data_IF_628624532256
#
_entry.id   IF_628624532256
#
_cell.length_a   1.000
_cell.length_b   1.000
_cell.length_c   1.000
_cell.angle_alpha   90.00
_cell.angle_beta   90.00
_cell.angle_gamma   90.00
#
_symmetry.space_group_name_H-M   'P 1'
#
loop_
_entity.id
_entity.type
_entity.pdbx_description
1 polymer ?
#
# COMPACT_ATOMS: atom_id res chain seq x y z
N UNK A 1 -13.82 43.79 31.70
CA UNK A 1 -14.05 42.33 30.85
C UNK A 1 -13.28 41.45 30.11
N UNK A 2 -12.36 41.14 29.44
CA UNK A 2 -11.94 40.07 28.24
C UNK A 2 -11.28 39.10 28.91
N UNK A 3 -12.36 37.70 28.77
CA UNK A 3 -12.03 36.46 28.81
C UNK A 3 -10.58 36.41 28.29
N UNK A 4 -9.90 35.50 28.36
CA UNK A 4 -8.65 34.65 27.75
C UNK A 4 -9.59 33.55 27.47
N UNK A 5 -9.55 33.02 26.80
CA UNK A 5 -10.41 31.60 26.40
C UNK A 5 -9.10 30.89 26.54
N UNK A 6 -9.02 29.45 27.81
CA UNK A 6 -7.54 28.80 27.60
C UNK A 6 -7.83 27.81 26.28
N UNK A 7 -7.09 28.19 25.27
CA UNK A 7 -7.14 27.39 24.48
C UNK A 7 -6.65 25.52 24.77
N UNK A 8 -7.54 25.03 24.48
CA UNK A 8 -6.99 23.44 25.17
C UNK A 8 -5.94 22.59 24.00
N UNK A 9 -4.94 22.84 24.82
CA UNK A 9 -3.79 21.97 23.99
C UNK A 9 -4.27 20.65 24.08
N UNK A 10 -5.11 20.25 23.33
CA UNK A 10 -4.99 18.85 22.61
C UNK A 10 -3.33 18.28 22.48
N UNK A 11 -3.40 17.05 23.92
CA UNK A 11 -2.11 16.51 23.68
C UNK A 11 -2.58 15.37 22.14
N UNK A 12 -0.95 15.78 21.27
CA UNK A 12 -1.31 14.34 20.39
C UNK A 12 -1.40 12.73 20.39
N UNK A 13 -2.26 12.27 19.84
CA UNK A 13 -2.51 10.70 20.08
C UNK A 13 -0.99 10.18 20.64
N UNK A 14 -1.60 9.92 21.98
CA UNK A 14 -0.34 8.94 21.64
C UNK A 14 -0.49 7.61 21.08
N UNK A 15 -0.17 7.93 20.03
CA UNK A 15 0.14 6.21 18.82
C UNK A 15 1.03 5.12 20.21
N UNK A 16 0.71 4.18 20.91
CA UNK A 16 1.15 2.84 21.17
C UNK A 16 0.93 2.10 20.23
N UNK A 17 2.17 1.38 19.91
CA UNK A 17 2.97 -0.22 19.41
C UNK A 17 3.02 -0.65 20.17
N UNK A 18 2.99 -2.32 19.77
CA UNK A 18 3.65 -3.15 20.06
C UNK A 18 3.69 -4.48 18.87
N UNK A 19 5.05 -5.12 18.53
CA UNK A 19 4.75 -6.68 17.48
C UNK A 19 5.27 -7.57 18.54
N UNK A 20 4.14 -8.63 18.68
CA UNK A 20 4.47 -9.49 19.20
C UNK A 20 5.13 -10.80 18.57
N UNK A 21 6.28 -11.55 18.55
CA UNK A 21 6.92 -12.63 18.03
C UNK A 21 6.39 -13.76 18.39
N UNK A 22 5.95 -14.84 17.88
CA UNK A 22 5.73 -16.32 18.95
C UNK A 22 4.74 -15.89 19.57
N UNK A 23 3.79 -15.43 19.22
CA UNK A 23 2.73 -14.68 20.48
C UNK A 23 1.86 -16.00 20.98
N UNK A 24 1.50 -16.13 22.19
CA UNK A 24 0.24 -16.62 23.15
C UNK A 24 -0.73 -15.71 23.67
N UNK A 25 -1.80 -16.40 24.02
CA UNK A 25 -2.98 -15.33 24.23
C UNK A 25 -2.50 -14.88 25.65
N UNK A 26 -1.63 -15.33 26.50
CA UNK A 26 -1.13 -14.41 27.92
C UNK A 26 0.10 -13.14 27.45
N UNK A 27 0.50 -13.52 26.75
CA UNK A 27 1.42 -12.43 26.46
C UNK A 27 0.54 -11.81 25.26
N UNK A 28 -0.05 -11.60 24.46
CA UNK A 28 -0.96 -10.55 23.83
C UNK A 28 -2.32 -9.73 24.99
N UNK A 29 -2.48 -10.58 25.93
CA UNK A 29 -3.38 -10.05 26.88
C UNK A 29 -2.65 -8.89 27.98
N UNK A 30 -1.09 -9.02 28.25
CA UNK A 30 -0.55 -8.57 29.00
C UNK A 30 -0.45 -6.65 27.78
N UNK A 31 -0.30 -7.25 26.78
CA UNK A 31 0.04 -6.51 25.31
C UNK A 31 -1.12 -5.27 25.45
N UNK A 32 -2.37 -5.94 25.63
CA UNK A 32 -3.75 -5.14 25.51
C UNK A 32 -3.73 -4.30 26.53
N UNK A 33 -3.40 -5.11 27.76
CA UNK A 33 -3.81 -3.82 29.15
C UNK A 33 -2.79 -3.04 29.54
N UNK A 34 -1.48 -2.76 28.84
CA UNK A 34 -0.79 -2.15 28.38
C UNK A 34 -0.63 -0.81 27.56
N UNK A 35 -1.27 -1.12 26.10
CA UNK A 35 -1.17 -0.44 25.12
C UNK A 35 -2.67 0.67 25.40
N UNK A 36 -3.49 0.34 26.05
CA UNK A 36 -4.88 0.81 25.92
C UNK A 36 -5.77 0.78 27.05
N UNK A 37 -6.72 1.68 27.05
CA UNK A 37 -8.12 1.76 27.88
C UNK A 37 -8.94 1.08 26.47
N UNK A 38 -10.33 0.25 27.35
CA UNK A 38 -11.54 -0.32 26.54
C UNK A 38 -12.04 1.26 25.51
N UNK A 39 -11.76 2.40 25.47
CA UNK A 39 -12.41 3.41 24.66
C UNK A 39 -10.98 3.74 23.52
N UNK A 40 -10.40 3.10 23.78
CA UNK A 40 -9.10 3.46 22.55
C UNK A 40 -9.27 2.48 21.07
N UNK A 41 -8.89 2.84 20.11
CA UNK A 41 -9.00 2.45 18.62
C UNK A 41 -7.85 1.44 18.48
N UNK A 42 -8.27 0.18 18.14
CA UNK A 42 -7.03 -0.54 17.89
C UNK A 42 -7.15 -1.08 16.24
N UNK A 43 -5.35 -0.88 16.22
CA UNK A 43 -5.28 -1.21 14.13
C UNK A 43 -4.23 -3.18 14.45
N UNK A 44 -4.45 -3.82 14.32
CA UNK A 44 -3.73 -5.39 14.66
C UNK A 44 -3.38 -6.16 12.92
N UNK A 45 -2.34 -6.21 13.12
CA UNK A 45 -2.09 -7.07 12.08
C UNK A 45 -1.90 -8.72 12.32
N UNK A 46 -2.38 -9.56 12.18
CA UNK A 46 -2.04 -10.99 12.02
C UNK A 46 -0.57 -11.74 10.69
N UNK A 47 0.24 -12.40 11.23
CA UNK A 47 1.02 -12.81 10.11
C UNK A 47 0.72 -14.05 9.91
N UNK A 48 0.47 -14.23 8.36
CA UNK A 48 0.32 -15.38 7.66
C UNK A 48 0.91 -16.57 8.25
N UNK A 49 2.35 -16.79 8.42
CA UNK A 49 2.76 -17.56 9.35
C UNK A 49 1.77 -18.28 10.35
N UNK A 50 1.04 -17.57 11.13
CA UNK A 50 0.32 -18.21 12.11
C UNK A 50 -0.41 -19.28 12.42
N UNK A 51 -0.19 -20.30 13.34
CA UNK A 51 -0.79 -21.29 12.84
C UNK A 51 -2.54 -21.22 13.13
N UNK A 52 -3.08 -21.94 11.91
CA UNK A 52 -4.67 -21.67 12.39
C UNK A 52 -5.40 -21.69 13.18
N UNK A 53 -4.86 -23.19 14.14
CA UNK A 53 -5.27 -23.35 15.62
C UNK A 53 -5.48 -22.48 16.65
N UNK A 54 -4.36 -21.36 15.94
CA UNK A 54 -3.99 -20.44 17.25
C UNK A 54 -5.24 -19.51 17.02
N UNK A 55 -5.84 -18.87 15.66
CA UNK A 55 -6.40 -17.94 15.57
C UNK A 55 -7.64 -17.34 15.92
N UNK A 56 -8.38 -18.89 16.37
CA UNK A 56 -9.79 -18.07 16.81
C UNK A 56 -9.52 -17.28 18.77
N UNK A 57 -8.29 -18.15 19.15
CA UNK A 57 -8.18 -17.74 20.36
C UNK A 57 -7.51 -16.24 20.49
N UNK A 58 -6.78 -16.26 19.70
CA UNK A 58 -6.20 -14.58 19.29
C UNK A 58 -7.37 -13.21 19.03
N UNK A 59 -8.27 -13.81 18.47
CA UNK A 59 -9.44 -13.07 17.66
C UNK A 59 -10.46 -12.92 19.07
N UNK A 60 -10.81 -14.01 19.58
CA UNK A 60 -11.53 -13.67 21.04
C UNK A 60 -10.83 -12.66 21.92
N UNK A 61 -9.73 -12.39 22.01
CA UNK A 61 -8.72 -11.58 23.24
C UNK A 61 -8.90 -10.34 22.39
N UNK A 62 -8.50 -10.01 21.39
CA UNK A 62 -8.55 -9.05 20.38
C UNK A 62 -10.09 -8.50 20.76
N UNK A 63 -11.42 -9.10 19.67
CA UNK A 63 -12.72 -8.38 20.51
C UNK A 63 -13.32 -8.35 22.12
N UNK A 64 -12.23 -9.34 22.42
CA UNK A 64 -13.08 -8.90 24.08
C UNK A 64 -12.59 -7.32 24.70
N UNK A 65 -11.18 -7.04 24.35
CA UNK A 65 -10.80 -6.04 24.99
C UNK A 65 -11.40 -4.44 24.47
N UNK A 66 -11.15 -4.81 22.96
CA UNK A 66 -11.54 -3.51 22.01
C UNK A 66 -12.36 -3.67 21.05
N UNK A 67 -13.67 -3.16 21.20
CA UNK A 67 -15.00 -3.29 20.58
C UNK A 67 -14.49 -2.67 19.27
N UNK A 68 -13.99 -1.70 19.22
CA UNK A 68 -12.89 -0.40 17.97
C UNK A 68 -11.66 -1.00 17.89
N UNK A 69 -11.98 -1.97 16.90
CA UNK A 69 -11.02 -2.63 16.23
C UNK A 69 -11.07 -2.81 14.59
N UNK A 70 -9.77 -2.34 14.12
CA UNK A 70 -9.77 -2.99 12.39
C UNK A 70 -8.32 -3.76 12.54
N UNK A 71 -8.73 -4.86 11.66
CA UNK A 71 -7.17 -5.59 11.18
C UNK A 71 -7.28 -6.60 10.03
N UNK A 72 -6.12 -7.33 9.78
CA UNK A 72 -6.25 -8.38 8.60
C UNK A 72 -4.75 -9.06 8.70
N UNK A 73 -4.43 -9.85 7.75
CA UNK A 73 -2.99 -10.41 7.60
C UNK A 73 -2.20 -9.54 7.00
N UNK A 74 -0.83 -9.73 7.47
CA UNK A 74 0.30 -9.46 6.83
C UNK A 74 1.15 -10.47 6.59
N UNK A 75 1.95 -10.76 5.40
CA UNK A 75 2.65 -11.88 4.99
C UNK A 75 3.95 -11.77 5.73
N UNK A 76 4.04 -12.80 6.31
CA UNK A 76 5.35 -13.43 7.13
C UNK A 76 6.56 -13.50 6.49
N UNK A 77 7.67 -12.27 6.90
CA UNK A 77 8.81 -12.04 6.20
C UNK A 77 9.70 -13.40 5.67
N UNK A 78 10.29 -13.80 5.27
CA UNK A 78 11.16 -14.92 5.05
C UNK A 78 11.56 -14.67 6.31
N UNK A 79 12.22 -16.18 7.24
CA UNK A 79 12.96 -16.83 8.22
C UNK A 79 12.36 -15.99 9.60
N UNK A 80 11.34 -14.59 9.49
CA UNK A 80 10.78 -14.35 10.60
C UNK A 80 9.65 -15.17 11.50
N UNK A 81 9.89 -15.33 12.63
CA UNK A 81 8.66 -15.91 13.50
C UNK A 81 7.46 -15.35 13.39
N UNK A 82 6.46 -16.47 13.74
CA UNK A 82 4.89 -15.71 13.59
C UNK A 82 4.83 -14.75 14.08
N UNK A 83 4.05 -13.54 14.10
CA UNK A 83 3.94 -12.53 14.84
C UNK A 83 2.45 -11.89 14.47
N UNK A 84 2.16 -10.74 15.54
CA UNK A 84 0.86 -10.04 15.87
C UNK A 84 1.26 -8.53 16.30
N UNK A 85 1.19 -7.51 15.55
CA UNK A 85 1.46 -6.41 15.31
C UNK A 85 0.14 -5.49 15.84
N UNK A 86 0.83 -4.82 16.57
CA UNK A 86 -0.96 -4.27 17.61
C UNK A 86 -0.53 -2.78 17.59
N UNK A 87 -1.44 -1.72 17.50
CA UNK A 87 -1.03 -0.26 17.44
C UNK A 87 -2.15 0.61 18.15
N UNK A 88 -2.51 1.20 19.08
CA UNK A 88 -3.79 1.74 19.36
C UNK A 88 -3.43 3.48 19.73
N UNK A 89 -4.96 3.81 19.52
CA UNK A 89 -5.35 5.52 19.08
C UNK A 89 -6.11 5.79 20.79
N UNK A 90 -5.64 6.16 21.45
CA UNK A 90 -6.12 7.16 22.28
C UNK A 90 -7.43 7.81 22.36
N UNK A 91 -7.64 8.54 21.59
CA UNK A 91 -8.29 9.91 21.14
C UNK A 91 -8.05 10.29 19.81
N UNK A 92 -9.36 10.70 19.21
CA UNK A 92 -9.32 11.63 17.72
C UNK A 92 -9.30 10.89 16.95
N UNK A 93 -9.99 9.24 16.95
CA UNK A 93 -9.94 8.17 16.14
C UNK A 93 -11.20 7.89 15.95
N UNK A 94 -11.69 7.17 14.67
CA UNK A 94 -13.06 6.46 14.29
C UNK A 94 -12.98 5.36 13.36
N UNK A 95 -13.19 4.29 13.40
CA UNK A 95 -13.42 3.23 12.42
C UNK A 95 -14.08 3.77 11.58
N UNK A 96 -13.54 3.26 10.13
CA UNK A 96 -14.72 3.11 8.85
C UNK A 96 -14.58 1.57 8.18
N UNK A 97 -15.47 1.15 7.50
CA UNK A 97 -15.38 0.53 6.55
C UNK A 97 -16.41 0.70 5.27
N UNK A 98 -15.53 -0.03 4.03
CA UNK A 98 -15.75 0.04 2.75
C UNK A 98 -15.96 -0.95 2.12
N UNK A 99 -16.83 -1.21 1.09
CA UNK A 99 -16.69 -2.72 0.28
C UNK A 99 -16.52 -1.48 -0.93
N UNK A 100 -16.11 -0.27 -1.06
CA UNK A 100 -15.18 0.48 -2.68
C UNK A 100 -13.81 -0.91 -2.71
N UNK A 101 -14.31 -1.40 -4.24
CA UNK A 101 -12.87 -1.92 -4.10
C UNK A 101 -12.75 -2.16 -5.87
N UNK A 102 -11.33 -1.43 -6.38
CA UNK A 102 -11.23 -1.74 -7.98
C UNK A 102 -11.36 -2.90 -8.65
N UNK A 103 -11.07 -2.87 -10.08
CA UNK A 103 -11.56 -3.58 -10.87
C UNK A 103 -10.74 -4.91 -10.87
N UNK A 104 -11.21 -5.97 -10.41
CA UNK A 104 -10.03 -7.72 -10.17
C UNK A 104 -9.33 -7.38 -11.58
N UNK A 105 -7.97 -8.43 -11.59
CA UNK A 105 -7.35 -8.22 -12.23
C UNK A 105 -7.36 -9.61 -13.02
N UNK A 106 -7.34 -9.35 -14.65
CA UNK A 106 -7.71 -10.17 -15.52
C UNK A 106 -6.92 -11.78 -15.67
N UNK A 107 -7.76 -12.49 -14.87
CA UNK A 107 -7.63 -14.05 -15.16
C UNK A 107 -7.70 -14.85 -16.04
N UNK A 108 -6.58 -14.41 -16.61
CA UNK A 108 -6.56 -15.89 -18.00
C UNK A 108 -5.91 -17.64 -17.57
N UNK A 109 -6.67 -18.46 -17.90
CA UNK A 109 -6.24 -19.61 -18.08
C UNK A 109 -7.02 -20.55 -16.87
N UNK A 110 -7.96 -20.08 -16.00
CA UNK A 110 -8.48 -20.86 -14.97
C UNK A 110 -9.84 -20.94 -15.28
N UNK A 111 -10.54 -22.38 -15.43
CA UNK A 111 -11.66 -23.13 -15.65
C UNK A 111 -12.65 -22.50 -14.54
N UNK A 112 -13.34 -21.34 -15.17
CA UNK A 112 -14.31 -20.93 -14.08
C UNK A 112 -15.58 -21.44 -13.16
N UNK A 113 -14.93 -21.82 -12.41
CA UNK A 113 -16.38 -22.30 -11.17
C UNK A 113 -17.29 -20.37 -11.29
N UNK A 114 -18.70 -20.57 -11.57
CA UNK A 114 -19.71 -19.54 -12.15
C UNK A 114 -19.40 -18.54 -10.55
N UNK A 115 -18.77 -17.27 -9.90
CA UNK A 115 -18.99 -16.53 -9.19
C UNK A 115 -19.90 -15.78 -10.04
N UNK A 116 -20.47 -15.02 -8.60
CA UNK A 116 -21.90 -14.13 -8.80
C UNK A 116 -20.54 -12.93 -9.25
N UNK A 117 -20.80 -12.23 -10.88
CA UNK A 117 -21.24 -11.43 -11.56
C UNK A 117 -20.49 -10.12 -10.85
N UNK A 118 -19.74 -9.67 -10.69
CA UNK A 118 -19.56 -8.32 -9.09
C UNK A 118 -20.13 -7.08 -10.63
N UNK A 119 -20.88 -6.05 -9.82
CA UNK A 119 -21.11 -5.06 -10.63
C UNK A 119 -19.70 -4.35 -11.81
N UNK A 120 -18.41 -4.38 -10.94
CA UNK A 120 -17.25 -3.95 -11.27
C UNK A 120 -16.82 -4.77 -12.46
N UNK A 121 -17.68 -5.91 -12.33
CA UNK A 121 -17.05 -6.90 -13.37
C UNK A 121 -17.72 -6.95 -15.07
N UNK A 122 -19.13 -6.22 -14.57
CA UNK A 122 -20.08 -6.15 -15.52
C UNK A 122 -20.13 -4.40 -16.20
N UNK A 123 -18.90 -3.90 -15.82
CA UNK A 123 -18.49 -2.23 -16.30
C UNK A 123 -17.87 -2.46 -17.62
N UNK A 124 -18.05 -1.89 -18.51
CA UNK A 124 -17.84 -1.93 -19.84
C UNK A 124 -18.34 -3.23 -21.02
N UNK A 125 -19.19 -3.53 -20.95
CA UNK A 125 -20.06 -4.89 -21.10
C UNK A 125 -21.05 -4.27 -22.29
N UNK A 126 -21.51 -2.94 -22.13
CA UNK A 126 -22.99 -2.49 -22.54
C UNK A 126 -22.18 -1.87 -23.66
N UNK A 127 -22.67 -1.88 -25.25
CA UNK A 127 -21.87 -1.93 -26.37
C UNK A 127 -22.29 -0.33 -26.60
N UNK A 128 -23.12 0.53 -25.91
CA UNK A 128 -23.43 1.39 -26.07
C UNK A 128 -22.73 2.67 -25.45
N UNK A 129 -22.04 2.48 -24.73
CA UNK A 129 -21.13 3.53 -23.46
C UNK A 129 -19.98 3.91 -23.80
N UNK A 130 -19.29 2.57 -24.26
CA UNK A 130 -17.97 2.94 -25.57
C UNK A 130 -17.89 3.52 -26.78
N UNK A 131 -19.04 3.13 -27.40
CA UNK A 131 -19.87 4.22 -28.78
C UNK A 131 -19.58 5.16 -28.53
N UNK A 132 -20.37 5.76 -26.84
CA UNK A 132 -20.00 7.50 -27.33
C UNK A 132 -19.01 7.73 -26.07
N UNK A 133 -18.23 6.88 -25.41
CA UNK A 133 -16.85 7.60 -25.20
C UNK A 133 -15.26 7.50 -25.78
N UNK A 134 -15.92 6.58 -27.15
CA UNK A 134 -14.93 6.43 -28.22
C UNK A 134 -14.94 7.70 -29.01
N UNK A 135 -16.04 8.20 -28.76
CA UNK A 135 -16.21 9.59 -29.96
C UNK A 135 -15.36 10.60 -29.22
N UNK A 136 -15.33 10.82 -28.15
CA UNK A 136 -14.54 11.62 -27.88
C UNK A 136 -12.92 12.44 -27.51
N UNK A 137 -12.91 11.38 -26.74
CA UNK A 137 -11.21 10.82 -26.12
C UNK A 137 -10.85 9.24 -26.70
N UNK A 138 -11.35 9.07 -27.57
CA UNK A 138 -11.30 7.43 -28.15
C UNK A 138 -10.55 6.54 -27.09
N UNK A 139 -9.74 5.43 -26.81
CA UNK A 139 -9.08 4.51 -25.62
C UNK A 139 -9.01 4.70 -24.56
N UNK A 140 -8.36 6.53 -24.59
CA UNK A 140 -8.30 6.70 -23.29
C UNK A 140 -9.50 7.18 -22.67
N UNK A 141 -10.85 7.58 -23.20
CA UNK A 141 -11.78 8.23 -22.64
C UNK A 141 -11.96 6.72 -21.98
N UNK A 142 -12.68 5.67 -22.50
CA UNK A 142 -13.06 4.15 -21.18
C UNK A 142 -12.27 4.14 -20.61
N UNK A 143 -10.96 3.98 -20.72
CA UNK A 143 -10.25 4.27 -18.93
C UNK A 143 -10.21 5.26 -18.20
N UNK A 144 -10.48 6.58 -18.61
CA UNK A 144 -10.64 7.51 -17.72
C UNK A 144 -12.18 7.87 -17.37
N UNK A 145 -13.01 6.84 -17.79
CA UNK A 145 -14.77 7.18 -17.35
C UNK A 145 -14.74 6.56 -16.60
N UNK A 146 -14.08 5.19 -15.70
CA UNK A 146 -13.99 4.63 -14.77
C UNK A 146 -14.12 5.71 -13.28
N UNK A 147 -13.99 7.17 -13.19
CA UNK A 147 -14.31 8.12 -12.40
C UNK A 147 -15.54 8.33 -11.87
N UNK A 148 -15.98 6.99 -11.57
CA UNK A 148 -17.67 7.56 -10.80
C UNK A 148 -16.92 7.95 -9.51
N UNK A 149 -17.07 9.09 -9.07
CA UNK A 149 -16.86 9.72 -7.85
C UNK A 149 -17.50 8.85 -6.29
N UNK A 150 -16.69 7.60 -6.24
CA UNK A 150 -17.28 6.84 -5.29
C UNK A 150 -16.97 7.48 -3.89
N UNK A 151 -18.22 7.90 -3.38
CA UNK A 151 -18.29 8.74 -1.68
C UNK A 151 -17.93 7.17 -1.00
N UNK A 152 -17.80 7.56 0.67
CA UNK A 152 -17.88 6.92 1.74
C UNK A 152 -18.76 7.62 2.88
N UNK A 153 -19.51 7.68 3.01
CA UNK A 153 -20.78 8.21 3.24
C UNK A 153 -20.26 8.67 5.03
N UNK A 154 -19.24 7.36 5.55
CA UNK A 154 -18.63 7.65 6.85
C UNK A 154 -17.63 8.92 6.86
N UNK A 155 -16.92 9.53 5.74
CA UNK A 155 -16.41 10.51 5.87
C UNK A 155 -16.34 11.61 5.23
N UNK A 156 -17.88 11.96 5.16
CA UNK A 156 -18.19 13.56 4.20
C UNK A 156 -18.00 14.51 5.14
N UNK A 157 -17.91 14.39 6.58
CA UNK A 157 -18.61 15.30 7.34
C UNK A 157 -16.83 15.16 8.50
N UNK A 158 -16.05 14.39 7.97
CA UNK A 158 -14.98 13.98 9.03
C UNK A 158 -14.08 14.77 8.85
N UNK A 159 -13.49 14.79 10.19
CA UNK A 159 -12.38 16.21 10.89
C UNK A 159 -11.11 15.71 10.68
N UNK A 160 -10.75 13.91 9.86
CA UNK A 160 -9.73 13.38 9.86
C UNK A 160 -8.66 13.94 9.36
N UNK A 161 -7.53 14.20 9.50
CA UNK A 161 -6.34 14.48 8.67
C UNK A 161 -5.56 13.84 8.40
N UNK A 162 -5.57 12.10 9.05
CA UNK A 162 -4.94 11.23 8.43
C UNK A 162 -5.74 9.96 8.65
N UNK A 163 -5.60 8.98 7.34
CA UNK A 163 -5.88 7.87 6.84
C UNK A 163 -5.08 6.48 7.36
N UNK A 164 -5.46 5.78 8.59
CA UNK A 164 -5.15 4.70 8.02
C UNK A 164 -5.60 3.13 7.30
N UNK A 165 -5.39 2.93 6.29
CA UNK A 165 -6.37 2.30 5.56
C UNK A 165 -5.80 0.14 5.43
N UNK A 166 -6.35 -0.29 5.61
CA UNK A 166 -6.41 -1.90 5.17
C UNK A 166 -7.06 -2.25 4.11
N UNK A 167 -6.83 -2.51 2.77
CA UNK A 167 -7.68 -2.99 1.47
C UNK A 167 -7.13 -4.11 0.99
N UNK A 168 -8.20 -4.68 0.19
CA UNK A 168 -7.72 -6.06 -0.78
C UNK A 168 -6.54 -5.46 -1.62
N UNK A 169 -6.39 -6.19 -2.54
CA UNK A 169 -5.33 -6.13 -4.15
C UNK A 169 -5.82 -4.32 -4.71
N UNK A 170 -7.36 -3.81 -4.73
CA UNK A 170 -7.81 -2.98 -5.01
C UNK A 170 -7.97 -1.81 -4.83
N UNK A 171 -7.36 -0.77 -3.99
CA UNK A 171 -7.63 -0.04 -3.29
C UNK A 171 -7.83 1.64 -3.92
N UNK A 172 -7.25 1.87 -4.97
CA UNK A 172 -7.81 3.05 -5.73
C UNK A 172 -8.98 3.56 -5.87
N UNK A 173 -10.04 2.97 -5.58
CA UNK A 173 -11.57 3.67 -5.30
C UNK A 173 -11.32 4.58 -4.38
N UNK A 174 -10.87 3.95 -2.94
CA UNK A 174 -10.97 3.98 -1.26
C UNK A 174 -10.04 5.21 -1.38
N UNK A 175 -8.55 4.99 -1.84
CA UNK A 175 -7.76 6.04 -1.84
C UNK A 175 -8.83 7.33 -2.76
N UNK A 176 -9.02 7.35 -3.96
CA UNK A 176 -9.54 8.09 -4.76
C UNK A 176 -10.98 9.08 -3.91
N UNK A 177 -11.53 8.22 -2.98
CA UNK A 177 -12.90 8.48 -2.49
C UNK A 177 -12.28 9.28 -1.21
N UNK A 178 -11.67 8.78 -0.40
CA UNK A 178 -10.83 9.51 1.07
C UNK A 178 -10.10 10.95 0.26
N UNK A 179 -9.35 11.17 -0.76
CA UNK A 179 -9.40 11.64 -1.68
C UNK A 179 -10.39 13.01 -1.87
N UNK A 180 -10.90 12.91 -2.49
CA UNK A 180 -12.22 13.32 -2.45
C UNK A 180 -13.07 14.08 -1.49
N UNK A 181 -13.35 13.63 -0.02
CA UNK A 181 -14.16 13.79 0.61
C UNK A 181 -13.18 14.87 1.57
N UNK A 182 -11.36 14.15 1.72
CA UNK A 182 -10.57 14.95 2.62
C UNK A 182 -9.58 15.10 1.82
N UNK A 183 -9.33 16.01 0.99
CA UNK A 183 -8.24 16.29 0.10
C UNK A 183 -6.89 16.90 0.61
N UNK A 184 -6.87 17.59 1.89
CA UNK A 184 -5.74 17.41 2.44
C UNK A 184 -5.40 16.73 3.66
N UNK A 185 -5.72 15.66 3.50
CA UNK A 185 -5.31 14.73 4.47
C UNK A 185 -4.26 13.68 3.91
N UNK A 186 -3.62 12.95 4.99
CA UNK A 186 -2.59 11.69 4.50
C UNK A 186 -3.50 10.63 4.20
N UNK A 187 -3.27 9.65 3.47
CA UNK A 187 -3.83 8.39 3.83
C UNK A 187 -2.47 7.50 3.31
N UNK A 188 -2.15 6.49 4.69
CA UNK A 188 -1.03 5.40 4.65
C UNK A 188 -1.51 4.16 5.11
N UNK A 189 -1.11 2.95 4.54
CA UNK A 189 -1.67 1.58 4.30
C UNK A 189 -1.01 0.53 4.18
N UNK A 190 -1.49 -0.44 4.18
CA UNK A 190 -1.73 -2.16 3.39
C UNK A 190 -2.96 -2.47 2.48
N UNK A 191 -2.34 -2.94 1.09
CA UNK A 191 -2.77 -3.96 0.61
C UNK A 191 -2.79 -5.37 1.29
N UNK A 192 -3.75 -5.58 1.82
CA UNK A 192 -3.55 -6.58 2.91
C UNK A 192 -2.91 -8.57 2.07
N UNK A 193 -2.64 -9.07 3.12
CA UNK A 193 -2.25 -10.68 2.39
C UNK A 193 -3.67 -11.42 1.87
N UNK A 194 -3.15 -11.60 1.40
CA UNK A 194 -4.65 -12.85 0.54
C UNK A 194 -4.26 -14.37 1.64
N UNK A 195 -5.50 -14.45 1.77
CA UNK A 195 -6.12 -15.35 2.47
C UNK A 195 -6.57 -16.75 2.15
N UNK A 196 -6.99 -17.57 0.99
CA UNK A 196 -7.68 -18.38 0.30
C UNK A 196 -7.26 -19.83 1.28
N UNK A 197 -5.90 -19.70 1.72
CA UNK A 197 -5.31 -21.11 1.95
C UNK A 197 -5.62 -21.30 3.37
N UNK A 198 -5.68 -20.01 4.16
CA UNK A 198 -5.37 -19.93 5.84
C UNK A 198 -7.06 -19.70 6.17
N UNK A 199 -8.17 -19.00 5.66
CA UNK A 199 -9.42 -18.69 6.33
C UNK A 199 -10.64 -19.03 5.14
N UNK A 200 -10.06 -19.42 3.93
CA UNK A 200 -10.71 -19.88 2.68
C UNK A 200 -11.46 -18.48 2.22
N UNK A 201 -10.87 -17.24 2.19
CA UNK A 201 -11.04 -16.02 1.87
C UNK A 201 -10.33 -15.12 0.92
N UNK A 202 -10.49 -14.43 -0.31
CA UNK A 202 -9.46 -14.08 -1.01
C UNK A 202 -9.04 -12.93 0.02
N UNK A 203 -9.44 -12.37 0.43
CA UNK A 203 -8.81 -11.25 1.48
C UNK A 203 -9.58 -11.89 3.14
N UNK A 204 -9.04 -11.20 4.28
CA UNK A 204 -9.74 -11.20 5.53
C UNK A 204 -9.83 -10.13 6.28
N UNK A 205 -10.45 -9.16 6.19
CA UNK A 205 -10.42 -8.00 7.40
C UNK A 205 -11.72 -7.82 8.32
N UNK A 206 -11.12 -6.96 9.01
CA UNK A 206 -11.89 -7.47 10.58
C UNK A 206 -11.99 -5.77 10.53
N UNK A 207 -13.16 -5.75 10.81
CA UNK A 207 -14.14 -4.64 11.49
C UNK A 207 -14.73 -4.60 12.48
N UNK A 208 -14.31 -4.62 13.70
CA UNK A 208 -15.54 -4.24 15.09
C UNK A 208 -15.90 -5.89 15.50
N UNK A 209 -15.36 -6.47 15.41
CA UNK A 209 -15.73 -7.88 15.78
C UNK A 209 -16.41 -8.66 14.64
N UNK A 210 -16.61 -7.94 13.60
CA UNK A 210 -16.71 -8.31 12.32
C UNK A 210 -15.80 -9.22 10.90
N UNK A 211 -16.06 -9.99 10.14
CA UNK A 211 -14.77 -10.43 9.08
C UNK A 211 -15.64 -9.89 7.71
N UNK A 212 -14.76 -9.42 6.73
CA UNK A 212 -14.79 -9.27 5.61
C UNK A 212 -14.19 -9.71 4.70
N UNK A 213 -14.72 -10.08 3.56
CA UNK A 213 -14.06 -10.94 2.09
C UNK A 213 -13.24 -9.72 1.37
N UNK A 214 -13.93 -8.58 1.18
CA UNK A 214 -13.88 -7.74 0.16
C UNK A 214 -13.29 -6.50 0.90
N UNK A 215 -12.83 -5.39 0.03
CA UNK A 215 -13.37 -4.19 0.35
C UNK A 215 -12.01 -3.22 1.41
N UNK A 216 -12.17 -2.18 1.47
CA UNK A 216 -11.40 -1.77 2.98
C UNK A 216 -12.09 -1.55 4.44
N UNK A 217 -11.06 -1.54 5.39
CA UNK A 217 -11.33 -0.96 6.64
C UNK A 217 -10.48 0.12 7.13
N UNK A 218 -10.47 0.88 7.98
CA UNK A 218 -9.80 2.04 8.13
C UNK A 218 -9.87 2.78 9.64
N UNK A 219 -8.67 3.35 9.76
CA UNK A 219 -8.99 4.81 11.09
C UNK A 219 -8.98 5.84 10.69
N UNK A 220 -9.69 6.53 10.53
CA UNK A 220 -9.70 8.11 10.50
C UNK A 220 -9.10 8.67 11.73
N UNK A 221 -8.34 10.02 11.47
CA UNK A 221 -7.37 10.31 12.65
C UNK A 221 -7.58 12.27 13.22
N UNK A 222 -8.13 12.50 13.03
CA UNK A 222 -8.21 13.97 13.87
C UNK A 222 -7.10 14.55 13.78
N UNK A 223 -6.21 14.16 13.98
CA UNK A 223 -4.63 14.33 14.34
C UNK A 223 -3.64 14.49 12.60
N UNK A 224 -2.97 14.96 12.09
CA UNK A 224 -2.35 14.83 10.83
C UNK A 224 -1.20 14.23 11.85
N UNK A 225 -0.20 13.06 11.18
CA UNK A 225 0.64 12.28 11.09
C UNK A 225 1.73 12.26 9.89
N UNK A 226 3.04 12.39 10.59
CA UNK A 226 4.22 12.42 10.05
C UNK A 226 4.48 11.30 9.43
N UNK A 227 4.07 11.42 7.40
CA UNK A 227 4.35 10.27 7.00
C UNK A 227 5.15 10.35 5.64
N UNK A 228 6.35 9.32 5.80
CA UNK A 228 7.77 9.17 4.74
C UNK A 228 8.03 7.73 4.47
N UNK A 229 8.46 8.09 3.21
CA UNK A 229 8.55 6.66 2.17
C UNK A 229 9.87 6.53 1.84
N UNK A 230 10.07 5.47 2.29
CA UNK A 230 11.83 5.15 1.47
C UNK A 230 11.60 3.59 0.37
N UNK A 231 11.84 3.98 -0.32
CA UNK A 231 11.93 3.48 -1.76
C UNK A 231 13.28 2.39 -1.35
N UNK A 232 14.39 2.92 -0.98
CA UNK A 232 15.61 1.84 -0.78
C UNK A 232 16.08 1.81 -2.08
N UNK A 233 15.87 2.83 -2.65
CA UNK A 233 16.46 2.94 -4.31
C UNK A 233 17.31 4.12 -4.39
N UNK A 234 18.42 4.02 -5.20
CA UNK A 234 19.10 4.80 -5.77
C UNK A 234 18.93 5.73 -7.25
N UNK A 235 19.26 7.11 -7.25
CA UNK A 235 19.65 7.62 -8.66
C UNK A 235 19.83 6.67 -9.31
N UNK A 236 20.21 6.67 -10.59
CA UNK A 236 20.89 6.41 -11.67
C UNK A 236 21.55 7.37 -12.91
N UNK A 237 20.02 7.85 -12.70
CA UNK A 237 20.56 9.26 -13.65
C UNK A 237 20.05 10.79 -12.84
N UNK A 238 20.57 11.68 -13.72
CA UNK A 238 19.51 13.26 -13.20
C UNK A 238 18.09 12.48 -13.84
N UNK A 239 17.59 13.82 -13.39
CA UNK A 239 15.52 13.94 -14.77
C UNK A 239 15.74 14.22 -15.58
N UNK A 240 15.04 13.48 -15.96
CA UNK A 240 14.80 14.29 -17.59
C UNK A 240 13.47 14.49 -17.57
N UNK A 241 12.88 15.80 -18.67
CA UNK A 241 11.70 16.08 -19.11
C UNK A 241 11.15 14.96 -20.07
N UNK A 242 9.50 14.66 -19.46
CA UNK A 242 9.03 13.75 -20.96
C UNK A 242 8.75 14.47 -21.52
N UNK A 243 9.14 14.51 -22.76
CA UNK A 243 8.39 14.69 -24.34
C UNK A 243 7.19 14.16 -25.19
N UNK A 244 7.51 12.69 -25.05
CA UNK A 244 6.49 11.73 -25.60
C UNK A 244 6.30 10.81 -24.44
N UNK A 245 5.09 10.02 -24.57
CA UNK A 245 4.60 9.23 -23.66
C UNK A 245 2.99 8.87 -24.27
N UNK A 246 2.79 7.72 -24.32
CA UNK A 246 1.55 6.99 -24.46
C UNK A 246 1.44 6.13 -23.51
N UNK A 247 0.26 5.82 -22.53
CA UNK A 247 -0.38 5.08 -21.55
C UNK A 247 0.79 5.01 -20.40
N UNK A 248 0.86 3.49 -20.51
CA UNK A 248 2.26 3.48 -19.73
C UNK A 248 3.36 3.16 -19.74
N UNK A 249 3.56 3.89 -21.67
CA UNK A 249 4.99 3.53 -22.60
C UNK A 249 5.63 5.09 -22.38
N UNK A 250 6.53 4.81 -22.02
CA UNK A 250 7.43 5.96 -22.11
C UNK A 250 8.98 6.27 -23.15
N UNK A 251 8.07 7.08 -24.31
CA UNK A 251 8.64 7.06 -25.55
C UNK A 251 9.67 7.85 -25.94
N UNK A 252 9.64 8.98 -25.31
CA UNK A 252 10.70 10.17 -25.36
C UNK A 252 11.00 10.99 -24.30
N UNK A 253 11.92 11.28 -24.14
CA UNK A 253 12.55 12.22 -22.90
C UNK A 253 13.82 13.56 -23.37
N UNK A 254 13.69 14.17 -22.59
CA UNK A 254 14.49 15.55 -22.98
C UNK A 254 15.89 15.35 -22.07
N UNK A 255 16.85 14.11 -23.08
CA UNK A 255 18.21 14.40 -22.27
C UNK A 255 19.35 15.26 -22.76
N UNK A 256 19.13 16.41 -23.89
CA UNK A 256 19.93 16.40 -24.26
C UNK A 256 21.01 15.74 -25.82
N UNK A 257 20.14 14.55 -25.71
CA UNK A 257 20.63 13.91 -26.93
C UNK A 257 19.96 13.49 -28.10
N UNK A 258 19.56 11.59 -28.11
CA UNK A 258 18.77 11.22 -28.89
C UNK A 258 16.98 11.25 -28.64
N UNK A 259 17.04 11.69 -27.19
CA UNK A 259 15.39 11.42 -26.70
C UNK A 259 15.05 9.97 -26.18
N UNK A 260 16.18 9.15 -26.37
CA UNK A 260 16.03 7.64 -26.52
C UNK A 260 15.98 6.99 -25.11
N UNK A 261 14.99 7.08 -23.88
CA UNK A 261 15.26 6.10 -22.81
C UNK A 261 15.59 4.95 -22.66
N UNK A 262 15.30 4.09 -23.33
CA UNK A 262 15.81 3.00 -23.53
C UNK A 262 17.59 2.98 -23.42
N UNK A 263 18.00 3.53 -24.25
CA UNK A 263 19.64 3.82 -24.69
C UNK A 263 19.91 4.64 -23.61
N UNK A 264 19.32 5.46 -23.03
CA UNK A 264 19.79 6.19 -21.79
C UNK A 264 19.65 5.26 -20.64
N UNK A 265 19.03 4.73 -20.48
CA UNK A 265 18.94 3.75 -19.06
C UNK A 265 20.05 2.37 -19.50
N UNK A 266 20.46 1.84 -20.40
CA UNK A 266 21.18 1.15 -20.57
C UNK A 266 22.93 1.78 -20.51
N UNK A 267 23.16 3.31 -21.55
CA UNK A 267 24.57 3.81 -20.74
C UNK A 267 24.78 4.05 -19.46
N UNK A 268 23.36 4.64 -18.78
CA UNK A 268 24.13 4.87 -17.20
C UNK A 268 23.61 3.39 -16.52
N UNK A 269 23.44 2.46 -16.85
CA UNK A 269 24.10 1.05 -16.73
C UNK A 269 25.29 0.91 -16.67
N UNK A 270 25.86 0.86 -17.82
CA UNK A 270 27.27 0.73 -17.97
C UNK A 270 28.04 1.41 -17.48
N UNK A 271 27.92 2.99 -17.69
CA UNK A 271 28.59 3.56 -16.76
C UNK A 271 28.78 3.36 -14.71
N UNK A 272 27.38 2.70 -14.48
CA UNK A 272 27.93 2.63 -13.30
C UNK A 272 28.01 1.01 -13.03
N UNK A 273 28.09 -0.02 -13.17
CA UNK A 273 28.14 -1.55 -13.54
C UNK A 273 29.38 -2.00 -14.20
N UNK A 274 29.77 -1.72 -15.47
CA UNK A 274 30.41 -1.81 -16.81
C UNK A 274 29.65 -2.53 -17.33
N UNK A 275 30.33 -3.20 -18.63
CA UNK A 275 29.53 -3.57 -20.06
C UNK A 275 29.04 -5.33 -19.60
N UNK A 276 29.30 -6.09 -18.27
CA UNK A 276 29.16 -6.94 -17.65
C UNK A 276 28.84 -7.15 -16.09
N UNK A 277 28.43 -6.55 -15.89
CA UNK A 277 27.66 -6.13 -14.40
C UNK A 277 26.35 -6.14 -14.70
N UNK A 278 25.50 -6.22 -15.64
CA UNK A 278 24.40 -6.30 -15.83
C UNK A 278 23.30 -7.72 -15.70
N UNK A 279 22.99 -8.05 -14.91
CA UNK A 279 22.40 -9.33 -14.93
C UNK A 279 20.63 -9.34 -15.33
N UNK A 280 20.55 -10.55 -15.82
CA UNK A 280 18.89 -10.81 -16.66
C UNK A 280 17.71 -10.42 -15.42
N UNK A 281 18.14 -10.69 -13.96
CA UNK A 281 17.65 -11.14 -12.93
C UNK A 281 17.77 -9.28 -11.68
N UNK A 282 18.04 -8.71 -12.62
CA UNK A 282 18.24 -6.78 -11.94
C UNK A 282 16.81 -6.01 -12.12
N UNK A 283 16.27 -5.72 -11.38
CA UNK A 283 15.33 -5.34 -11.50
C UNK A 283 15.38 -3.37 -11.52
N UNK A 284 14.80 -2.54 -12.32
CA UNK A 284 14.95 -1.04 -12.61
C UNK A 284 13.46 -0.44 -12.44
N UNK A 285 13.82 1.17 -12.21
CA UNK A 285 13.13 1.67 -11.84
C UNK A 285 12.65 2.80 -12.19
N UNK A 286 11.77 3.46 -12.65
CA UNK A 286 11.39 5.05 -12.53
C UNK A 286 10.90 5.82 -11.87
N UNK A 287 11.42 6.89 -11.63
CA UNK A 287 10.35 7.84 -10.17
C UNK A 287 10.22 8.56 -11.10
N UNK A 288 8.81 8.84 -10.98
CA UNK A 288 7.95 9.84 -11.86
C UNK A 288 7.58 11.19 -10.99
N UNK A 289 7.84 12.56 -11.57
CA UNK A 289 7.52 14.04 -10.61
C UNK A 289 6.87 14.51 -11.39
N UNK A 290 5.90 15.09 -10.36
CA UNK A 290 4.63 16.32 -11.42
C UNK A 290 5.67 17.55 -11.43
N UNK A 291 5.00 18.68 -11.94
CA UNK A 291 6.08 20.07 -11.96
C UNK A 291 5.86 20.99 -10.89
N UNK A 292 7.36 21.07 -10.24
CA UNK A 292 7.35 21.48 -9.55
C UNK A 292 7.49 21.07 -7.92
N UNK A 293 7.42 19.65 -7.99
CA UNK A 293 8.08 18.86 -6.60
C UNK A 293 9.81 17.95 -6.90
N UNK A 294 10.04 18.24 -5.73
CA UNK A 294 11.10 17.68 -5.50
C UNK A 294 11.55 16.82 -4.96
N UNK A 295 10.63 15.48 -5.00
CA UNK A 295 9.99 14.49 -4.36
C UNK A 295 9.08 13.64 -5.53
N UNK A 296 9.43 12.69 -5.57
CA UNK A 296 8.86 11.57 -6.49
C UNK A 296 7.33 11.46 -6.28
N UNK A 297 6.40 11.46 -6.80
CA UNK A 297 4.76 11.12 -6.83
C UNK A 297 4.48 9.75 -6.77
N UNK A 298 5.46 9.25 -7.64
CA UNK A 298 5.29 7.73 -7.83
C UNK A 298 6.64 7.47 -8.32
N UNK A 299 7.10 5.94 -8.12
CA UNK A 299 7.72 5.00 -7.80
C UNK A 299 7.51 3.85 -8.86
N UNK A 300 7.78 3.25 -10.31
CA UNK A 300 7.13 2.15 -10.90
C UNK A 300 8.28 1.56 -11.48
N UNK A 301 8.47 0.57 -11.56
CA UNK A 301 8.85 -1.06 -12.16
C UNK A 301 8.89 -0.54 -14.15
N UNK A 302 10.08 -1.03 -13.61
CA UNK A 302 10.37 -1.04 -15.77
C UNK A 302 10.17 -2.67 -16.35
N UNK A 303 9.49 -2.47 -17.29
CA UNK A 303 8.88 -3.83 -17.24
C UNK A 303 9.72 -4.50 -18.11
N UNK A 304 10.07 -3.55 -19.58
CA UNK A 304 11.07 -4.44 -20.79
C UNK A 304 11.01 -2.84 -21.40
N UNK A 305 11.90 -2.76 -22.23
CA UNK A 305 12.53 -1.95 -23.57
C UNK A 305 13.26 -2.39 -24.36
N UNK A 306 13.13 -1.26 -25.32
CA UNK A 306 13.15 -1.93 -26.83
C UNK A 306 14.74 -0.45 -26.99
N UNK A 307 15.93 -1.04 -27.22
CA UNK A 307 16.79 0.26 -27.38
C UNK A 307 16.89 0.61 -28.66
N UNK A 308 16.45 -0.36 -29.77
CA UNK A 308 15.83 0.20 -31.24
C UNK A 308 14.94 1.17 -31.69
N UNK A 309 13.70 0.81 -30.53
CA UNK A 309 12.65 1.51 -31.08
C UNK A 309 12.66 2.49 -30.00
N UNK A 310 13.23 2.97 -28.84
CA UNK A 310 13.43 3.94 -27.84
C UNK A 310 12.35 3.76 -26.79
N UNK A 311 11.75 2.72 -26.76
CA UNK A 311 10.48 2.49 -25.79
C UNK A 311 10.50 1.73 -24.61
N UNK A 312 9.99 2.34 -23.49
CA UNK A 312 10.24 1.44 -22.15
C UNK A 312 8.41 1.57 -21.75
N UNK A 313 8.23 0.30 -21.35
CA UNK A 313 7.19 0.10 -20.68
C UNK A 313 7.24 -0.22 -19.21
N UNK A 314 6.01 0.30 -18.18
CA UNK A 314 6.27 0.63 -17.06
C UNK A 314 4.66 -0.41 -16.14
N UNK A 315 5.32 -0.68 -15.29
CA UNK A 315 4.41 -1.59 -14.33
C UNK A 315 3.43 -0.29 -13.48
N UNK A 316 2.49 0.63 -14.31
CA UNK A 316 2.18 1.52 -13.77
C UNK A 316 0.51 1.61 -14.88
N UNK A 317 -1.23 1.49 -13.94
CA UNK A 317 -2.07 1.91 -14.49
C UNK A 317 -2.25 3.49 -14.70
N UNK A 318 -1.62 4.09 -13.91
CA UNK A 318 -1.30 5.87 -14.56
C UNK A 318 -0.94 6.16 -15.51
N UNK A 319 -1.07 6.45 -17.04
CA UNK A 319 -0.79 7.20 -17.67
C UNK A 319 -0.07 8.08 -17.67
N UNK A 320 1.59 8.12 -17.85
CA UNK A 320 2.50 9.06 -18.13
C UNK A 320 1.71 10.38 -19.17
N UNK A 321 2.21 11.38 -18.89
CA UNK A 321 1.91 12.70 -19.32
C UNK A 321 3.86 13.41 -19.76
N UNK A 322 3.59 13.97 -21.17
CA UNK A 322 4.27 15.69 -21.32
C UNK A 322 4.68 16.30 -20.51
N UNK A 323 5.35 16.64 -19.94
CA UNK A 323 6.10 17.87 -19.23
C UNK A 323 6.11 17.15 -18.17
N UNK A 324 5.56 16.09 -17.68
CA UNK A 324 6.52 15.23 -16.64
C UNK A 324 7.85 15.36 -16.26
N UNK A 325 8.51 15.18 -15.09
CA UNK A 325 10.10 14.96 -14.66
C UNK A 325 10.04 12.93 -14.82
N UNK A 326 11.31 12.33 -15.11
CA UNK A 326 11.51 11.34 -14.47
C UNK A 326 12.64 11.26 -14.69
N UNK A 327 12.78 9.94 -13.29
CA UNK A 327 14.74 9.75 -13.03
C UNK A 327 14.80 8.33 -12.68
N UNK A 328 15.81 7.18 -13.73
CA UNK A 328 15.95 6.14 -13.39
C UNK A 328 16.67 6.05 -12.02
N UNK A 329 16.33 5.16 -11.62
CA UNK A 329 16.38 4.46 -10.20
C UNK A 329 17.15 2.76 -10.28
N UNK A 330 17.92 2.95 -9.39
CA UNK A 330 18.04 1.15 -9.09
C UNK A 330 18.13 0.65 -8.04
N UNK A 331 18.07 -0.98 -7.81
CA UNK A 331 18.85 -0.71 -6.31
C UNK A 331 20.01 -1.25 -5.69
N UNK A 332 20.98 -0.61 -4.82
CA UNK A 332 21.89 -1.01 -4.59
C UNK A 332 22.23 -1.76 -3.34
N UNK A 333 21.20 -1.99 -2.44
CA UNK A 333 21.37 -2.78 -1.55
C UNK A 333 20.03 -4.55 -1.05
N UNK A 334 20.81 -4.80 -0.57
CA UNK A 334 19.64 -6.20 -0.28
C UNK A 334 18.05 -5.70 0.26
N UNK A 335 17.08 -6.15 -0.36
CA UNK A 335 16.04 -6.19 0.41
C UNK A 335 16.17 -7.10 2.13
N UNK A 336 16.51 -6.08 3.37
CA UNK A 336 16.38 -6.43 4.31
C UNK A 336 15.10 -6.43 4.93
N UNK A 337 14.05 -7.43 5.58
CA UNK A 337 12.98 -7.18 6.06
C UNK A 337 13.31 -6.00 7.40
N UNK A 338 11.80 -5.03 7.17
CA UNK A 338 11.67 -4.36 8.27
C UNK A 338 11.34 -4.28 9.63
N UNK A 339 12.19 -3.87 10.81
CA UNK A 339 11.47 -3.93 12.06
C UNK A 339 10.92 -3.11 12.76
N UNK A 340 10.32 -3.33 13.59
CA UNK A 340 9.28 -3.19 14.47
C UNK A 340 10.50 -1.48 15.41
N UNK A 341 9.68 -0.26 14.90
CA UNK A 341 10.40 0.95 15.82
C UNK A 341 9.13 1.07 16.83
N UNK A 342 9.71 1.63 18.02
CA UNK A 342 8.84 2.54 18.66
C UNK A 342 8.63 3.97 18.22
N UNK A 343 7.13 3.71 18.10
CA UNK A 343 6.34 5.20 17.65
C UNK A 343 6.56 5.59 16.42
N UNK A 344 6.58 4.30 15.71
CA UNK A 344 6.77 4.57 14.51
C UNK A 344 5.54 3.12 13.91
N UNK A 345 4.46 3.13 13.16
CA UNK A 345 3.85 2.01 12.16
C UNK A 345 4.35 2.26 10.72
N UNK A 346 4.99 0.77 10.72
CA UNK A 346 6.29 0.80 9.64
C UNK A 346 4.98 -0.29 8.59
N UNK A 347 4.84 0.15 7.13
CA UNK A 347 4.03 -0.49 6.28
C UNK A 347 5.47 -1.06 4.95
N UNK A 348 5.68 -2.28 5.17
CA UNK A 348 6.72 -2.47 4.12
C UNK A 348 6.40 -3.13 2.84
N UNK A 349 6.45 -3.28 1.49
CA UNK A 349 6.22 -4.23 0.56
C UNK A 349 7.02 -5.27 0.52
N UNK A 350 6.92 -6.62 0.15
CA UNK A 350 7.51 -7.33 -0.17
C UNK A 350 8.11 -8.36 -1.39
N UNK A 351 9.34 -8.77 -1.85
CA UNK A 351 9.39 -9.15 -3.16
C UNK A 351 8.41 -10.70 -3.08
N UNK A 352 7.62 -10.49 -4.36
CA UNK A 352 6.73 -11.89 -4.63
C UNK A 352 7.73 -13.17 -4.67
N UNK A 353 8.50 -13.38 -5.37
CA UNK A 353 9.56 -14.44 -5.07
C UNK A 353 10.14 -14.73 -3.86
N UNK A 354 9.95 -14.19 -3.00
CA UNK A 354 9.96 -14.60 -1.34
C UNK A 354 9.07 -15.94 -1.21
N UNK A 355 8.31 -16.34 -1.91
CA UNK A 355 7.73 -18.13 -1.54
C UNK A 355 8.76 -18.81 -1.52
N UNK A 356 10.14 -18.79 -1.63
CA UNK A 356 11.08 -20.22 -1.27
C UNK A 356 11.12 -20.07 0.24
N UNK A 357 10.55 -21.07 0.78
CA UNK A 357 10.34 -22.03 1.61
C UNK A 357 10.28 -21.18 2.99
N UNK A 358 9.11 -20.93 3.12
CA UNK A 358 8.62 -21.31 5.26
C UNK A 358 9.82 -22.19 5.48
N UNK A 359 11.09 -22.27 5.82
CA UNK A 359 11.90 -22.71 6.78
C UNK A 359 10.78 -22.85 8.28
N UNK A 360 10.56 -23.75 8.49
CA UNK A 360 9.35 -24.14 10.09
C UNK A 360 10.36 -22.84 11.11
N UNK A 361 10.76 -21.99 11.05
CA UNK A 361 11.24 -21.07 12.07
C UNK A 361 10.46 -21.47 13.31
N UNK A 362 10.69 -22.57 14.40
CA UNK A 362 10.20 -22.88 15.18
C UNK A 362 9.75 -21.72 16.06
N UNK A 363 8.11 -21.99 16.50
CA UNK A 363 7.92 -21.36 17.80
C UNK A 363 8.73 -20.75 18.33
N UNK A 364 9.43 -20.27 18.70
CA UNK A 364 10.67 -19.34 19.99
C UNK A 364 9.47 -19.24 20.88
N UNK A 365 10.32 -18.74 22.25
CA UNK A 365 10.10 -18.08 23.32
C UNK A 365 9.52 -16.25 22.51
N UNK A 366 7.78 -16.33 23.00
CA UNK A 366 6.83 -15.38 23.09
C UNK A 366 8.41 -14.07 23.25
N UNK A 367 8.57 -12.76 22.18
CA UNK A 367 8.74 -12.10 22.28
C UNK A 367 7.94 -10.63 21.87
N UNK A 368 8.33 -9.52 23.04
CA UNK A 368 7.40 -8.39 22.93
C UNK A 368 8.44 -7.13 22.43
N UNK A 369 8.32 -6.45 21.28
CA UNK A 369 8.92 -5.35 21.00
C UNK A 369 8.38 -4.03 20.62
N UNK A 370 8.76 -2.91 21.16
CA UNK A 370 7.96 -1.64 20.94
C UNK A 370 8.28 -1.85 19.32
N UNK A 371 7.03 -0.86 18.68
CA UNK A 371 6.72 -0.59 17.09
C UNK A 371 5.50 -1.28 16.45
N UNK A 372 4.96 -1.10 15.49
CA UNK A 372 4.37 -1.55 14.62
C UNK A 372 5.06 -2.18 13.31
N UNK A 373 4.66 -3.25 12.94
CA UNK A 373 4.96 -3.36 11.37
C UNK A 373 4.02 -4.37 10.80
N UNK A 374 4.14 -4.05 9.75
CA UNK A 374 2.65 -5.33 8.53
C UNK A 374 3.94 -5.39 7.25
N UNK A 375 3.85 -6.32 6.36
CA UNK A 375 4.49 -6.43 5.61
C UNK A 375 3.39 -7.17 4.39
N UNK A 376 3.33 -6.45 3.28
CA UNK A 376 2.13 -7.23 2.02
C UNK A 376 2.84 -6.90 0.77
N UNK A 377 2.33 -7.95 -0.47
CA UNK A 377 3.10 -8.14 -1.52
C UNK A 377 2.75 -7.51 -2.44
N UNK A 378 1.34 -7.12 -2.58
CA UNK A 378 1.19 -6.01 -3.62
C UNK A 378 1.12 -4.90 -3.23
N UNK A 379 1.53 -4.15 -2.16
CA UNK A 379 2.03 -2.99 -1.89
C UNK A 379 1.58 -2.20 -0.62
N UNK A 380 1.99 -1.10 -0.74
CA UNK A 380 1.66 -0.22 0.30
C UNK A 380 0.98 1.49 -0.14
N UNK A 381 -0.11 1.66 0.77
CA UNK A 381 -0.62 2.52 0.30
C UNK A 381 0.25 4.33 0.74
N UNK A 382 0.30 5.21 -0.08
CA UNK A 382 1.03 6.51 0.59
C UNK A 382 0.64 7.61 -0.34
N UNK A 383 -0.52 8.45 0.74
CA UNK A 383 -1.11 9.50 -0.10
C UNK A 383 -2.29 9.44 -0.72
N UNK A 384 -1.56 9.96 -1.78
CA UNK A 384 -2.95 9.82 -3.37
C UNK A 384 -2.40 8.51 -4.35
N UNK A 385 -0.96 7.45 -3.78
CA UNK A 385 -0.57 6.53 -4.11
C UNK A 385 -0.01 5.22 -4.04
N UNK A 386 -0.20 4.34 -4.63
CA UNK A 386 0.25 2.69 -4.11
C UNK A 386 1.53 2.70 -4.88
N UNK A 387 2.56 2.33 -3.87
CA UNK A 387 4.03 2.30 -4.28
C UNK A 387 3.96 0.56 -3.82
N UNK A 388 4.16 0.01 -5.35
CA UNK A 388 4.40 -1.83 -5.41
C UNK A 388 6.45 -2.21 -5.64
N UNK A 389 6.59 -0.94 -4.84
CA UNK A 389 8.53 -0.98 -5.02
C UNK A 389 8.87 -2.20 -4.03
N UNK A 390 9.08 -3.49 -4.79
CA UNK A 390 9.55 -4.45 -3.50
C UNK A 390 10.57 -3.81 -2.93
N UNK A 391 10.36 -3.97 -1.20
CA UNK A 391 11.67 -2.96 -0.19
C UNK A 391 11.03 -1.93 0.40
N UNK A 392 10.22 -1.34 0.09
CA UNK A 392 9.76 0.18 0.05
C UNK A 392 9.18 0.20 1.33
N UNK A 393 8.89 1.15 2.25
CA UNK A 393 8.58 1.02 3.15
C UNK A 393 7.91 2.41 3.81
N UNK A 394 6.72 2.42 4.05
CA UNK A 394 6.11 3.83 4.58
C UNK A 394 6.29 3.47 6.03
N UNK A 395 6.36 4.85 6.44
CA UNK A 395 6.22 5.27 8.05
C UNK A 395 5.54 6.65 8.40
N UNK A 396 4.71 5.80 9.66
CA UNK A 396 3.89 7.06 10.17
C UNK A 396 4.04 7.33 11.44
N UNK A 397 4.04 8.65 12.05
CA UNK A 397 4.48 8.64 13.03
C UNK A 397 3.41 9.78 14.16
#
# INVERSE_FOLDING_TARGET
MILRRLLHGSRPPSIRSSTIFSPNETVLKEVLDHLGSRNSTILFLLSTSLPTSSLEPFLRVLNSHCPSSIGSFSIAAPGQAPSISIASFSSGSSTFQTSLSGRSDPEVGRWHRPRKVEREDLKGLDVGEITAIESQDGWAGVWNAEKDVSTIPELEHSRAKSFLVLSDNHPDPVVQAINGAVPSASAVGLMTAQTPFITGRPHTLFHNGQILSSGSVGIAIEEKLSTDIDYRLEPLTEVFPVSRAQGNLLLNIDDGGEGNPARTLINALHRHKGRTGITKEEEWFLSIHSDGSGEPDNVVKILSGDPSRGVLSLETEISLRKGQSVQFLHRTQAIETSEPRAGVLAFATLHRDHHSVASEVSAGDARVVDGFVGHGEDGIIHGQSICKVPGAIVSAK
#
